data_IF_649418424420
#
_entry.id   IF_649418424420
#
_cell.length_a   1.000
_cell.length_b   1.000
_cell.length_c   1.000
_cell.angle_alpha   90.00
_cell.angle_beta   90.00
_cell.angle_gamma   90.00
#
_symmetry.space_group_name_H-M   'P 1'
#
loop_
_entity.id
_entity.type
_entity.pdbx_description
1 polymer ?
#
# COMPACT_ATOMS: atom_id res chain seq x y z
N UNK A 1 -7.49 3.75 0.55
CA UNK A 1 -5.69 3.32 0.43
C UNK A 1 -4.58 4.52 1.05
N UNK A 2 -3.75 4.09 2.08
CA UNK A 2 -3.12 5.12 2.69
C UNK A 2 -1.69 5.15 1.77
N UNK A 3 -1.90 4.95 0.73
CA UNK A 3 0.01 5.18 -0.24
C UNK A 3 0.92 6.08 0.47
N UNK A 4 0.46 7.16 0.68
CA UNK A 4 1.58 8.47 1.34
C UNK A 4 2.09 8.11 3.16
N UNK A 5 1.14 7.31 3.54
CA UNK A 5 2.39 6.88 4.62
C UNK A 5 3.39 6.00 4.45
N UNK A 6 3.19 4.62 3.91
CA UNK A 6 4.21 3.94 4.01
C UNK A 6 5.28 4.56 3.33
N UNK A 7 5.31 5.37 1.78
CA UNK A 7 5.76 6.01 1.31
C UNK A 7 6.28 7.15 1.78
N UNK A 8 5.99 7.51 2.19
CA UNK A 8 6.58 9.21 3.19
C UNK A 8 7.51 8.79 4.39
N UNK A 9 7.26 7.36 5.14
CA UNK A 9 7.97 6.52 5.76
C UNK A 9 9.25 6.30 5.56
N UNK A 10 9.12 5.33 4.00
CA UNK A 10 10.58 4.83 3.68
C UNK A 10 11.05 5.94 2.86
N UNK A 11 10.80 6.73 2.63
CA UNK A 11 11.49 8.17 1.77
C UNK A 11 11.81 9.06 3.49
N UNK A 12 11.41 9.11 4.02
CA UNK A 12 12.19 9.92 5.43
C UNK A 12 13.29 9.38 5.96
N UNK A 13 12.94 8.31 6.29
CA UNK A 13 13.34 7.02 6.77
C UNK A 13 15.16 7.13 5.44
N UNK A 14 15.49 6.96 4.33
CA UNK A 14 15.99 7.25 3.39
C UNK A 14 17.15 8.63 3.59
N UNK A 15 16.11 9.64 3.82
CA UNK A 15 17.17 10.83 3.89
C UNK A 15 17.67 10.71 5.13
N UNK A 16 17.14 10.52 6.38
CA UNK A 16 17.54 10.61 7.56
C UNK A 16 18.77 9.84 7.62
N UNK A 17 19.15 8.17 6.77
CA UNK A 17 20.00 7.19 6.48
C UNK A 17 21.29 7.98 5.91
N UNK A 18 21.07 8.34 5.27
CA UNK A 18 21.76 9.59 3.89
C UNK A 18 22.57 10.51 4.62
N UNK A 19 21.92 11.84 6.11
CA UNK A 19 22.00 12.28 6.47
C UNK A 19 23.37 11.58 7.51
N UNK A 20 22.91 11.17 8.07
CA UNK A 20 23.77 9.98 9.32
C UNK A 20 24.49 9.49 8.56
N UNK A 21 24.79 9.19 7.27
CA UNK A 21 25.81 8.72 6.67
C UNK A 21 27.06 9.71 6.34
N UNK A 22 26.49 11.15 5.87
CA UNK A 22 27.04 12.26 5.66
C UNK A 22 28.05 12.37 6.78
N UNK A 23 27.06 13.11 7.94
CA UNK A 23 27.68 13.68 9.26
C UNK A 23 28.56 12.38 9.60
N UNK A 24 28.83 11.43 9.34
CA UNK A 24 30.35 10.15 9.84
C UNK A 24 29.24 9.50 11.23
N UNK A 25 28.15 9.42 10.99
CA UNK A 25 27.31 8.24 12.13
C UNK A 25 27.72 7.14 12.12
N UNK A 26 27.73 6.33 13.51
CA UNK A 26 28.63 5.25 13.27
C UNK A 26 27.98 4.25 14.17
N UNK A 27 27.72 3.06 14.16
CA UNK A 27 26.88 1.95 14.75
C UNK A 27 28.19 1.52 15.90
N UNK A 28 27.71 1.33 17.53
CA UNK A 28 28.07 0.60 18.00
C UNK A 28 29.46 0.00 17.89
N UNK A 29 29.83 -0.67 16.93
CA UNK A 29 30.61 -1.27 15.93
C UNK A 29 31.45 -0.48 14.60
N UNK A 30 31.36 0.87 15.19
CA UNK A 30 31.93 1.34 14.50
C UNK A 30 31.38 2.19 12.59
N UNK A 31 31.13 1.45 12.25
CA UNK A 31 30.12 1.17 10.68
C UNK A 31 29.54 2.16 10.62
N UNK A 32 29.68 2.74 9.48
CA UNK A 32 29.03 3.83 9.19
C UNK A 32 27.46 3.58 8.25
N UNK A 33 27.06 2.58 8.78
CA UNK A 33 25.71 2.38 8.53
C UNK A 33 24.42 1.94 9.49
N UNK A 34 23.59 2.33 9.39
CA UNK A 34 22.50 1.69 10.52
C UNK A 34 22.17 0.64 9.93
N UNK A 35 21.28 0.26 8.85
CA UNK A 35 21.34 -1.08 8.06
C UNK A 35 22.58 -1.27 6.93
N UNK A 36 22.87 -2.37 6.84
CA UNK A 36 23.45 -2.62 5.87
C UNK A 36 22.79 -2.61 4.29
N UNK A 37 21.88 -2.89 4.17
CA UNK A 37 21.18 -2.93 3.04
C UNK A 37 21.05 -0.96 2.51
N UNK A 38 21.30 -0.51 3.50
CA UNK A 38 21.33 1.23 3.34
C UNK A 38 22.47 1.36 3.46
N UNK A 39 23.83 0.95 3.09
CA UNK A 39 25.36 1.54 3.25
C UNK A 39 25.54 2.14 2.03
N UNK A 40 25.24 3.71 2.73
CA UNK A 40 25.35 4.75 1.66
C UNK A 40 26.98 4.78 1.24
N UNK A 41 27.97 4.18 1.82
CA UNK A 41 29.18 3.76 1.12
C UNK A 41 29.44 3.42 -0.51
N UNK A 42 28.44 2.47 -0.71
CA UNK A 42 28.35 1.82 -2.19
C UNK A 42 26.92 2.62 -2.54
N UNK A 43 26.56 4.17 -2.38
CA UNK A 43 25.75 5.16 -2.88
C UNK A 43 24.62 4.31 -3.93
N UNK A 44 25.66 3.86 -5.33
CA UNK A 44 24.59 3.43 -6.05
C UNK A 44 23.76 2.00 -5.47
N UNK A 45 24.04 1.13 -5.27
CA UNK A 45 23.41 0.06 -4.69
C UNK A 45 22.74 0.24 -3.60
N UNK A 46 22.54 1.32 -2.69
CA UNK A 46 21.75 1.82 -1.99
C UNK A 46 20.26 2.31 -2.56
N UNK A 47 20.97 3.60 -3.38
CA UNK A 47 19.75 4.03 -4.01
C UNK A 47 18.90 3.04 -4.96
N UNK A 48 19.05 2.38 -5.70
CA UNK A 48 18.70 1.30 -6.65
C UNK A 48 17.69 0.46 -5.29
N UNK A 49 18.35 0.06 -4.56
CA UNK A 49 17.07 -0.86 -3.28
C UNK A 49 16.23 0.18 -2.54
N UNK A 50 16.57 1.60 -2.59
CA UNK A 50 15.20 2.60 -2.19
C UNK A 50 14.35 3.04 -2.77
N UNK A 51 14.78 2.91 -4.49
CA UNK A 51 14.18 3.13 -5.58
C UNK A 51 13.24 1.88 -6.02
N UNK A 52 14.12 1.10 -5.72
CA UNK A 52 13.50 -0.50 -5.96
C UNK A 52 12.15 -0.83 -5.00
N UNK A 53 12.38 -0.57 -3.84
CA UNK A 53 11.43 -0.76 -2.53
C UNK A 53 10.25 0.21 -2.81
N UNK A 54 10.47 1.56 -3.41
CA UNK A 54 9.78 2.63 -3.46
C UNK A 54 8.75 1.78 -4.62
N UNK A 55 9.18 2.10 -5.86
CA UNK A 55 8.48 1.36 -7.12
C UNK A 55 7.80 -0.13 -6.81
N UNK A 56 8.56 -1.25 -6.14
CA UNK A 56 7.80 -2.19 -5.41
C UNK A 56 6.37 -1.82 -4.47
N UNK A 57 6.23 -0.72 -3.74
CA UNK A 57 5.44 -0.67 -2.72
C UNK A 57 4.05 0.20 -4.00
N UNK A 58 4.45 0.81 -4.68
CA UNK A 58 3.27 1.52 -5.70
C UNK A 58 2.78 0.37 -6.41
N UNK A 59 3.87 -0.58 -7.06
CA UNK A 59 2.92 -1.75 -7.59
C UNK A 59 1.93 -2.47 -7.26
N UNK A 60 2.71 -2.88 -5.58
CA UNK A 60 1.29 -3.69 -4.71
C UNK A 60 0.37 -3.31 -4.32
N UNK A 61 0.43 -1.29 -4.07
CA UNK A 61 -0.93 -0.72 -4.07
C UNK A 61 -1.85 -0.84 -5.22
N UNK A 62 -1.00 -0.70 -6.36
CA UNK A 62 -2.13 -0.09 -7.21
C UNK A 62 -2.39 -1.78 -7.88
N UNK A 63 -1.71 -3.31 -7.17
CA UNK A 63 -2.99 -4.27 -7.61
C UNK A 63 -3.48 -4.34 -6.49
N UNK A 64 -3.76 -4.40 -5.10
CA UNK A 64 -4.68 -4.10 -4.29
C UNK A 64 -5.72 -3.13 -4.88
N UNK A 65 -5.23 -2.19 -5.36
CA UNK A 65 -6.75 -1.28 -5.56
C UNK A 65 -6.98 -2.16 -7.12
N UNK A 66 -6.84 -2.94 -8.26
CA UNK A 66 -7.09 -3.30 -8.78
C UNK A 66 -8.51 -4.46 -8.74
N UNK A 67 -7.88 -4.62 -7.47
CA UNK A 67 -8.36 -6.50 -7.13
C UNK A 67 -9.97 -6.10 -6.24
N UNK A 68 -9.62 -4.73 -5.53
CA UNK A 68 -10.62 -3.88 -5.27
C UNK A 68 -11.83 -3.56 -6.30
N UNK A 69 -11.20 -2.28 -7.15
CA UNK A 69 -12.10 -2.59 -8.29
C UNK A 69 -12.85 -3.76 -8.51
N UNK A 70 -12.17 -4.98 -9.19
CA UNK A 70 -12.52 -6.11 -9.76
C UNK A 70 -13.73 -6.75 -8.88
N UNK A 71 -13.70 -6.68 -7.43
CA UNK A 71 -14.65 -7.24 -6.56
C UNK A 71 -16.00 -6.45 -6.37
N UNK A 72 -15.62 -4.70 -6.74
CA UNK A 72 -16.75 -4.00 -6.78
C UNK A 72 -17.60 -4.46 -7.86
N UNK A 73 -16.97 -4.48 -8.51
CA UNK A 73 -17.74 -4.59 -10.09
C UNK A 73 -18.22 -5.99 -10.33
N UNK A 74 -17.38 -6.99 -9.28
CA UNK A 74 -18.72 -8.65 -9.43
C UNK A 74 -19.78 -8.53 -8.58
N UNK A 75 -19.25 -7.51 -7.36
CA UNK A 75 -20.66 -7.90 -6.59
C UNK A 75 -21.55 -7.09 -7.24
N UNK A 76 -21.04 -5.57 -7.59
CA UNK A 76 -22.55 -5.29 -8.80
C UNK A 76 -23.07 -6.43 -9.58
N UNK A 77 -22.16 -7.26 -10.41
CA UNK A 77 -22.57 -7.30 -11.24
C UNK A 77 -23.78 -8.94 -10.59
N UNK A 78 -23.01 -9.63 -9.67
CA UNK A 78 -23.92 -10.87 -9.06
C UNK A 78 -25.02 -10.38 -8.23
N UNK A 79 -25.06 -9.17 -7.36
CA UNK A 79 -25.62 -8.82 -6.37
C UNK A 79 -27.31 -8.23 -7.11
N UNK A 80 -26.93 -7.77 -8.49
CA UNK A 80 -27.85 -6.81 -9.29
C UNK A 80 -28.59 -8.19 -10.18
N UNK A 81 -27.85 -9.11 -10.63
CA UNK A 81 -28.60 -10.26 -11.25
C UNK A 81 -29.94 -11.23 -10.27
N UNK A 82 -29.23 -11.49 -8.95
CA UNK A 82 -29.54 -12.19 -7.88
C UNK A 82 -31.13 -11.50 -7.84
N UNK A 83 -31.14 -10.24 -7.66
CA UNK A 83 -32.00 -9.01 -7.26
C UNK A 83 -33.15 -9.47 -8.39
N UNK A 84 -32.85 -9.53 -9.68
CA UNK A 84 -34.28 -9.74 -10.76
C UNK A 84 -34.98 -11.31 -10.64
N UNK A 85 -33.95 -12.33 -10.19
CA UNK A 85 -34.26 -13.47 -9.92
C UNK A 85 -35.19 -14.15 -8.73
N UNK A 86 -35.02 -12.97 -7.68
CA UNK A 86 -35.81 -13.01 -6.53
C UNK A 86 -37.40 -13.15 -6.78
N UNK A 87 -38.12 -14.01 -6.13
CA UNK A 87 -39.95 -14.21 -6.00
C UNK A 87 -39.85 -12.38 -5.54
N UNK A 88 -40.83 -12.10 -5.99
CA UNK A 88 -41.48 -11.10 -4.96
C UNK A 88 -41.72 -10.99 -3.89
N UNK A 89 -40.81 -9.96 -2.82
CA UNK A 89 -41.05 -10.18 -2.00
C UNK A 89 -42.34 -10.05 -1.27
N UNK A 90 -42.72 -10.59 -0.56
CA UNK A 90 -44.19 -10.97 0.29
C UNK A 90 -44.64 -9.82 0.71
N UNK A 91 -45.73 -9.11 0.25
CA UNK A 91 -46.44 -7.68 0.67
C UNK A 91 -46.12 -7.61 2.19
N UNK A 92 -45.47 -6.24 2.69
CA UNK A 92 -44.90 -6.15 4.09
C UNK A 92 -46.29 -5.78 4.62
N UNK A 93 -46.49 -6.35 6.15
CA UNK A 93 -47.72 -6.35 7.11
C UNK A 93 -47.98 -4.83 7.05
N UNK A 94 -47.38 -3.70 6.89
CA UNK A 94 -47.73 -2.47 7.20
C UNK A 94 -48.49 -1.68 5.40
N UNK A 95 -48.65 -2.56 4.37
CA UNK A 95 -49.36 -1.89 3.39
C UNK A 95 -50.53 -2.55 2.78
N UNK A 96 -51.01 -3.03 4.16
CA UNK A 96 -52.60 -4.09 4.15
C UNK A 96 -53.43 -2.75 5.30
N UNK A 97 -53.21 -1.88 5.13
CA UNK A 97 -54.25 -0.89 6.02
C UNK A 97 -54.32 0.52 4.70
N UNK A 98 -55.55 0.17 4.00
CA UNK A 98 -55.81 1.46 3.35
C UNK A 98 -56.72 0.68 2.34
#
# INVERSE_FOLDING_TARGET
MHLYQPLSLGLWYAVFSCIYYVAGGTDANGKHFIYEILDWSQSKRAGIIVVASMAGLIIVYAVIWAIALCRDKVSTLLVRTTSHDLPPAPPDRHTGIV
#
